data_IF_390238004209
#
_entry.id   IF_390238004209
#
_cell.length_a   1.000
_cell.length_b   1.000
_cell.length_c   1.000
_cell.angle_alpha   90.00
_cell.angle_beta   90.00
_cell.angle_gamma   90.00
#
_symmetry.space_group_name_H-M   'P 1'
#
loop_
_entity.id
_entity.type
_entity.pdbx_description
1 polymer ?
#
# COMPACT_ATOMS: atom_id res chain seq x y z
N UNK A 1 92.08 24.30 -2.40
CA UNK A 1 92.49 23.60 -1.05
C UNK A 1 91.05 22.94 -0.97
N UNK A 2 90.44 21.91 -1.00
CA UNK A 2 89.26 21.23 -0.96
C UNK A 2 88.91 20.87 0.56
N UNK A 3 87.58 21.25 0.76
CA UNK A 3 86.52 21.25 1.72
C UNK A 3 85.69 20.16 1.65
N UNK A 4 85.36 19.05 1.14
CA UNK A 4 84.81 18.14 0.70
C UNK A 4 84.48 17.92 2.70
N UNK A 5 83.60 18.47 3.02
CA UNK A 5 82.27 17.83 4.06
C UNK A 5 82.34 17.02 4.58
N UNK A 6 82.78 15.78 5.58
CA UNK A 6 82.77 14.24 6.13
C UNK A 6 81.06 15.07 6.31
N UNK A 7 80.25 14.37 5.87
CA UNK A 7 78.38 14.06 6.36
C UNK A 7 78.83 13.35 7.81
N UNK A 8 78.30 14.38 8.80
CA UNK A 8 78.47 13.81 10.02
C UNK A 8 77.29 12.01 10.14
N UNK A 9 77.78 11.03 10.79
CA UNK A 9 77.06 10.15 10.53
C UNK A 9 75.69 10.37 11.25
N UNK A 10 75.61 11.26 11.86
CA UNK A 10 74.26 12.03 12.61
C UNK A 10 73.37 12.59 10.98
N UNK A 11 73.83 13.54 10.21
CA UNK A 11 72.71 13.98 9.18
C UNK A 11 72.27 12.85 8.60
N UNK A 12 73.58 11.79 8.00
CA UNK A 12 73.08 10.16 7.44
C UNK A 12 71.57 9.26 7.89
N UNK A 13 71.96 9.51 9.60
CA UNK A 13 71.01 8.61 10.02
C UNK A 13 69.85 9.43 10.21
N UNK A 14 69.69 11.29 10.36
CA UNK A 14 68.12 11.91 10.19
C UNK A 14 68.18 11.64 9.06
N UNK A 15 68.76 11.76 7.76
CA UNK A 15 68.14 11.56 6.08
C UNK A 15 67.44 10.10 5.99
N UNK A 16 68.00 8.98 6.63
CA UNK A 16 67.50 7.98 6.26
C UNK A 16 66.06 7.51 7.04
N UNK A 17 65.92 8.30 8.41
CA UNK A 17 65.12 8.60 9.27
C UNK A 17 63.66 8.96 8.90
N UNK A 18 63.70 9.89 7.97
CA UNK A 18 63.40 11.00 7.56
C UNK A 18 62.89 10.23 6.14
N UNK A 19 63.21 9.71 5.35
CA UNK A 19 62.95 9.26 4.05
C UNK A 19 62.33 7.63 4.65
N UNK A 20 62.55 6.57 5.73
CA UNK A 20 61.63 5.80 6.28
C UNK A 20 60.32 6.53 6.64
N UNK A 21 60.38 7.31 7.63
CA UNK A 21 58.86 7.85 7.68
C UNK A 21 58.33 8.50 6.53
N UNK A 22 58.82 8.66 5.46
CA UNK A 22 57.99 9.33 3.89
C UNK A 22 57.55 8.19 3.65
N UNK A 23 58.45 7.03 3.18
CA UNK A 23 57.58 5.93 3.01
C UNK A 23 56.67 5.34 3.74
N UNK A 24 56.74 4.80 4.68
CA UNK A 24 55.72 4.80 5.79
C UNK A 24 54.67 5.68 5.45
N UNK A 25 54.54 6.66 5.54
CA UNK A 25 53.72 7.85 5.16
C UNK A 25 52.77 7.32 3.77
N UNK A 26 53.67 7.17 3.19
CA UNK A 26 52.94 6.59 1.52
C UNK A 26 52.45 5.08 1.83
N UNK A 27 52.73 4.64 2.34
CA UNK A 27 52.30 2.77 2.58
C UNK A 27 51.05 3.18 3.46
N UNK A 28 50.68 3.69 4.36
CA UNK A 28 49.86 4.10 5.67
C UNK A 28 48.62 4.84 4.13
N UNK A 29 48.64 5.85 3.44
CA UNK A 29 47.72 6.60 2.80
C UNK A 29 47.56 5.41 1.78
N UNK A 30 48.57 4.95 1.18
CA UNK A 30 48.19 3.63 -0.07
C UNK A 30 46.82 2.48 0.77
N UNK A 31 47.46 2.26 2.01
CA UNK A 31 46.90 1.18 2.89
C UNK A 31 45.17 1.45 2.99
N UNK A 32 45.04 2.94 3.65
CA UNK A 32 44.35 3.29 4.11
C UNK A 32 43.59 3.90 2.86
N UNK A 33 43.45 4.12 1.76
CA UNK A 33 42.73 4.12 0.27
C UNK A 33 42.46 2.85 -0.21
N UNK A 34 43.10 1.60 -0.38
CA UNK A 34 42.53 0.42 -0.38
C UNK A 34 41.31 -0.18 0.63
N UNK A 35 41.82 -0.21 1.58
CA UNK A 35 40.37 -0.31 3.13
C UNK A 35 39.09 0.20 2.67
N UNK A 36 39.75 1.60 2.35
CA UNK A 36 38.34 2.25 2.20
C UNK A 36 37.30 2.20 0.69
N UNK A 37 38.38 1.92 -0.15
CA UNK A 37 37.89 1.42 -1.61
C UNK A 37 37.26 -0.20 -1.21
N UNK A 38 37.47 -0.81 -0.56
CA UNK A 38 36.92 -2.05 -0.33
C UNK A 38 36.00 -2.24 0.31
N UNK A 39 35.94 -1.52 1.53
CA UNK A 39 34.09 -0.90 2.03
C UNK A 39 33.62 -0.52 1.38
N UNK A 40 33.98 0.98 0.74
CA UNK A 40 32.91 1.29 -0.33
C UNK A 40 32.46 0.20 -1.50
N UNK A 41 32.97 -0.44 -2.22
CA UNK A 41 32.80 -1.40 -3.44
C UNK A 41 31.92 -2.64 -2.32
N UNK A 42 31.66 -2.92 -0.95
CA UNK A 42 31.27 -3.91 -0.28
C UNK A 42 29.82 -3.20 0.11
N UNK A 43 29.48 -1.41 0.31
CA UNK A 43 28.39 -1.47 0.57
C UNK A 43 27.74 -0.81 -1.18
N UNK A 44 28.12 -0.99 -2.10
CA UNK A 44 27.67 -0.76 -3.36
C UNK A 44 27.21 -1.82 -3.87
N UNK A 45 28.04 -2.83 -3.59
CA UNK A 45 27.28 -4.28 -3.77
C UNK A 45 25.99 -4.61 -3.07
N UNK A 46 26.58 -4.64 -1.41
CA UNK A 46 25.07 -4.77 -1.05
C UNK A 46 23.95 -3.99 -0.85
N UNK A 47 24.07 -2.70 -1.42
CA UNK A 47 23.15 -1.68 -2.41
C UNK A 47 22.61 -2.15 -3.50
N UNK A 48 23.39 -2.34 -4.39
CA UNK A 48 23.44 -3.02 -5.36
C UNK A 48 22.10 -4.07 -5.40
N UNK A 49 22.74 -5.50 -4.92
CA UNK A 49 21.38 -6.48 -4.43
C UNK A 49 20.87 -6.42 -3.84
N UNK A 50 20.63 -5.84 -2.62
CA UNK A 50 19.05 -5.18 -2.33
C UNK A 50 18.21 -4.40 -2.72
N UNK A 51 18.48 -3.71 -3.77
CA UNK A 51 18.17 -2.58 -4.72
C UNK A 51 17.52 -3.29 -5.87
N UNK A 52 17.88 -4.77 -5.94
CA UNK A 52 17.52 -5.74 -7.17
C UNK A 52 16.62 -6.60 -6.43
N UNK A 53 16.67 -6.94 -5.29
CA UNK A 53 16.03 -8.18 -4.88
C UNK A 53 14.67 -7.19 -4.40
N UNK A 54 14.88 -6.32 -4.04
CA UNK A 54 14.09 -5.15 -4.13
C UNK A 54 12.70 -4.87 -5.17
N UNK A 55 13.50 -4.73 -6.58
CA UNK A 55 12.79 -4.04 -7.67
C UNK A 55 12.51 -5.78 -8.22
N UNK A 56 12.63 -6.64 -7.57
CA UNK A 56 12.52 -7.76 -8.54
C UNK A 56 11.11 -8.48 -7.83
N UNK A 57 11.06 -8.19 -6.47
CA UNK A 57 9.96 -8.86 -5.18
C UNK A 57 8.44 -7.45 -5.64
N UNK A 58 9.03 -6.43 -5.88
CA UNK A 58 7.74 -5.79 -5.87
C UNK A 58 6.58 -6.12 -6.86
N UNK A 59 5.53 -6.61 -5.72
CA UNK A 59 4.20 -7.23 -6.60
C UNK A 59 3.81 -6.33 -7.41
N UNK A 60 3.66 -7.04 -8.92
CA UNK A 60 3.48 -6.66 -10.41
C UNK A 60 1.89 -6.50 -10.22
N UNK A 61 1.27 -5.85 -10.86
CA UNK A 61 -0.56 -5.85 -11.20
C UNK A 61 -0.33 -6.64 -12.49
N UNK A 62 -1.60 -7.61 -12.23
CA UNK A 62 -1.43 -8.56 -13.44
C UNK A 62 -2.63 -7.53 -14.91
N UNK A 63 -1.90 -7.19 -15.53
CA UNK A 63 -2.41 -6.11 -16.22
C UNK A 63 -3.71 -6.96 -17.55
N UNK A 64 -4.11 -8.41 -17.19
CA UNK A 64 -4.49 -9.27 -17.98
C UNK A 64 -6.06 -9.53 -17.00
N UNK A 65 -5.61 -9.10 -15.82
CA UNK A 65 -6.79 -9.41 -14.40
C UNK A 65 -8.22 -8.75 -15.28
N UNK A 66 -9.09 -9.70 -15.32
CA UNK A 66 -10.82 -8.99 -15.73
C UNK A 66 -11.32 -7.73 -14.71
N UNK A 67 -11.55 -6.85 -14.60
CA UNK A 67 -12.07 -5.87 -13.83
C UNK A 67 -13.71 -6.12 -13.74
N UNK A 68 -14.29 -5.32 -12.83
CA UNK A 68 -15.91 -4.79 -12.82
C UNK A 68 -15.76 -3.90 -13.71
N UNK A 69 -17.36 -3.64 -13.86
CA UNK A 69 -17.59 -2.95 -14.93
C UNK A 69 -17.48 -1.13 -14.27
N UNK A 70 -16.82 -0.09 -15.01
CA UNK A 70 -16.70 1.25 -14.72
C UNK A 70 -15.27 1.08 -13.43
N UNK A 71 -14.97 0.25 -13.66
CA UNK A 71 -13.44 0.18 -12.58
C UNK A 71 -12.08 0.37 -14.02
N UNK A 72 -11.32 1.29 -13.08
CA UNK A 72 -10.05 1.59 -14.09
C UNK A 72 -8.88 0.48 -14.29
N UNK A 73 -8.44 -0.27 -15.19
CA UNK A 73 -7.58 -1.33 -14.78
C UNK A 73 -5.83 -0.41 -14.49
N UNK A 74 -5.37 -1.67 -14.06
CA UNK A 74 -5.54 -3.05 -13.44
C UNK A 74 -6.15 -3.13 -12.24
N UNK A 75 -5.60 -2.34 -11.48
CA UNK A 75 -6.14 -1.92 -9.56
C UNK A 75 -7.04 -0.78 -8.95
N UNK A 76 -7.85 -0.35 -10.15
CA UNK A 76 -8.68 0.82 -9.35
C UNK A 76 -9.95 0.37 -8.82
N UNK A 77 -10.22 1.51 -7.61
CA UNK A 77 -11.51 0.88 -7.03
C UNK A 77 -13.06 1.04 -7.48
N UNK A 78 -13.79 0.80 -6.88
CA UNK A 78 -15.14 0.98 -7.45
C UNK A 78 -15.82 2.69 -7.33
N UNK A 79 -16.13 3.08 -8.23
CA UNK A 79 -16.62 4.77 -8.18
C UNK A 79 -18.16 4.71 -7.66
N UNK A 80 -18.14 5.29 -6.27
CA UNK A 80 -19.33 5.49 -5.55
C UNK A 80 -19.79 7.06 -6.38
N UNK A 81 -21.28 7.06 -6.81
CA UNK A 81 -21.83 8.48 -6.97
C UNK A 81 -20.91 9.21 -8.16
N UNK A 82 -21.23 10.67 -8.11
CA UNK A 82 -21.06 11.27 -9.71
C UNK A 82 -20.16 12.52 -9.54
N UNK A 83 -19.57 12.89 -8.51
CA UNK A 83 -18.33 13.80 -8.22
C UNK A 83 -17.24 13.37 -9.05
N UNK A 84 -16.65 14.14 -9.39
CA UNK A 84 -15.39 14.33 -9.83
C UNK A 84 -14.30 14.63 -9.45
N UNK A 85 -14.33 15.81 -8.66
CA UNK A 85 -13.60 15.94 -7.55
C UNK A 85 -13.99 16.76 -6.60
N UNK A 86 -12.98 17.32 -5.16
CA UNK A 86 -11.75 16.16 -5.10
C UNK A 86 -11.61 14.89 -5.10
N UNK A 87 -10.64 13.73 -5.30
CA UNK A 87 -10.99 12.57 -5.24
C UNK A 87 -10.73 11.82 -3.99
N UNK A 88 -11.55 11.04 -2.86
CA UNK A 88 -11.75 10.62 -1.97
C UNK A 88 -11.73 9.20 -1.95
N UNK A 89 -10.43 8.26 -1.61
CA UNK A 89 -10.10 7.12 -1.67
C UNK A 89 -10.49 6.45 -0.17
N UNK A 90 -11.08 5.34 -0.09
CA UNK A 90 -11.40 4.89 1.02
C UNK A 90 -10.83 3.14 0.51
N UNK A 91 -9.98 2.98 1.48
CA UNK A 91 -9.44 1.39 1.44
C UNK A 91 -9.97 0.95 2.49
N UNK A 92 -10.06 -0.02 2.28
CA UNK A 92 -11.11 -1.02 3.23
C UNK A 92 -10.79 -2.73 2.87
N UNK A 93 -11.09 -3.42 4.28
CA UNK A 93 -11.13 -4.86 4.38
C UNK A 93 -13.05 -5.22 4.90
N UNK A 94 -13.63 -6.44 4.16
CA UNK A 94 -14.16 -6.48 4.44
C UNK A 94 -14.65 -7.45 6.16
N UNK A 95 -13.15 -8.30 6.35
CA UNK A 95 -13.12 -8.43 7.65
C UNK A 95 -12.60 -7.84 8.25
N UNK A 96 -12.50 -6.80 8.24
CA UNK A 96 -12.00 -5.47 9.16
C UNK A 96 -12.85 -4.92 10.14
N UNK A 97 -12.95 -4.88 11.09
CA UNK A 97 -13.96 -4.57 12.42
C UNK A 97 -13.99 -3.26 12.57
N UNK A 98 -12.69 -2.41 12.45
CA UNK A 98 -12.96 -1.13 12.25
C UNK A 98 -13.37 -0.25 11.61
N UNK A 99 -13.38 -1.29 9.97
CA UNK A 99 -14.12 -0.58 8.42
C UNK A 99 -16.07 -1.19 8.97
N UNK A 100 -15.94 -2.23 9.50
CA UNK A 100 -17.52 -2.32 10.29
C UNK A 100 -17.99 -0.65 11.24
N UNK A 101 -17.01 -0.59 12.08
CA UNK A 101 -17.01 0.36 13.10
C UNK A 101 -17.42 1.93 12.19
N UNK A 102 -16.66 2.01 11.18
CA UNK A 102 -16.46 3.38 10.41
C UNK A 102 -18.05 3.55 9.96
N UNK A 103 -18.28 2.29 8.89
CA UNK A 103 -19.56 2.27 7.94
C UNK A 103 -20.82 2.11 8.96
N UNK A 104 -20.68 1.51 9.99
CA UNK A 104 -22.00 1.95 10.79
C UNK A 104 -22.13 3.08 11.26
N UNK A 105 -21.01 4.07 11.92
CA UNK A 105 -20.88 5.38 11.94
C UNK A 105 -21.26 6.39 11.36
N UNK A 106 -20.62 6.19 10.02
CA UNK A 106 -20.05 7.16 8.66
C UNK A 106 -20.50 6.87 7.35
N UNK A 107 -21.39 5.56 7.16
CA UNK A 107 -21.21 4.80 5.58
C UNK A 107 -22.19 6.18 4.92
N UNK A 108 -23.18 6.43 5.66
CA UNK A 108 -24.25 7.26 4.64
C UNK A 108 -23.91 8.49 4.90
N UNK A 109 -22.94 9.15 5.55
CA UNK A 109 -22.18 10.05 5.78
C UNK A 109 -21.46 10.31 3.89
N UNK A 110 -20.62 9.23 4.00
CA UNK A 110 -19.33 9.30 3.15
C UNK A 110 -20.08 9.01 1.65
N UNK A 111 -21.29 8.05 1.98
CA UNK A 111 -21.49 7.68 0.30
C UNK A 111 -22.33 9.01 -0.37
N UNK A 112 -22.85 9.93 0.86
CA UNK A 112 -23.54 11.27 0.42
C UNK A 112 -22.67 12.40 -0.33
N UNK A 113 -21.18 12.14 -0.26
CA UNK A 113 -20.10 13.02 -0.03
C UNK A 113 -20.51 12.81 -1.49
N UNK A 114 -20.37 10.95 -1.88
CA UNK A 114 -20.29 10.88 -3.46
C UNK A 114 -21.23 11.17 -4.43
N UNK A 115 -22.50 10.75 -3.34
CA UNK A 115 -24.14 11.03 -4.47
C UNK A 115 -24.23 12.47 -4.74
N UNK A 116 -24.01 13.35 -3.34
CA UNK A 116 -24.14 14.71 -3.99
C UNK A 116 -22.95 15.18 -4.84
N UNK A 117 -22.12 14.73 -5.56
CA UNK A 117 -21.29 15.34 -6.14
C UNK A 117 -20.18 16.00 -5.85
N UNK A 118 -19.99 15.72 -4.36
CA UNK A 118 -19.22 16.77 -3.10
C UNK A 118 -17.35 16.12 -3.97
N UNK A 119 -17.55 14.99 -4.50
CA UNK A 119 -16.16 14.31 -4.09
C UNK A 119 -16.39 13.26 -5.05
N UNK A 120 -15.38 12.96 -6.00
CA UNK A 120 -15.24 11.36 -6.45
C UNK A 120 -15.10 10.39 -5.90
N UNK A 121 -15.95 9.93 -4.87
CA UNK A 121 -15.45 8.73 -3.71
C UNK A 121 -15.38 7.30 -4.93
N UNK A 122 -14.53 6.75 -4.27
CA UNK A 122 -13.61 5.18 -4.71
C UNK A 122 -13.36 4.30 -3.72
N UNK A 123 -14.20 3.35 -2.93
CA UNK A 123 -14.14 2.51 -3.04
C UNK A 123 -12.84 1.20 -3.18
N UNK A 124 -11.79 0.99 -2.28
CA UNK A 124 -11.18 -0.04 -2.49
C UNK A 124 -11.00 -1.08 -1.66
N UNK A 125 -11.88 -1.91 -2.06
CA UNK A 125 -11.74 -3.59 -1.71
C UNK A 125 -10.37 -4.24 -1.54
N UNK A 126 -10.05 -4.40 -0.35
CA UNK A 126 -8.47 -5.53 -0.61
C UNK A 126 -8.87 -6.47 -0.07
N UNK A 127 -7.69 -7.24 0.13
CA UNK A 127 -7.70 -8.71 0.61
C UNK A 127 -6.61 -8.44 2.01
N UNK A 128 -6.47 -7.61 2.44
CA UNK A 128 -5.30 -7.22 3.94
C UNK A 128 -5.30 -8.01 4.72
N UNK A 129 -6.54 -8.53 5.57
CA UNK A 129 -6.16 -8.91 6.65
C UNK A 129 -6.33 -10.30 6.51
N UNK A 130 -6.19 -11.22 4.95
CA UNK A 130 -6.62 -12.70 4.79
C UNK A 130 -4.58 -13.13 5.04
N UNK A 131 -3.58 -12.68 5.11
CA UNK A 131 -2.34 -13.21 5.87
C UNK A 131 -2.56 -13.35 6.97
N UNK A 132 -2.77 -12.40 7.80
CA UNK A 132 -2.87 -12.71 9.06
C UNK A 132 -3.96 -13.42 9.99
N UNK A 133 -4.96 -13.80 9.13
CA UNK A 133 -5.93 -14.65 9.75
C UNK A 133 -6.04 -15.71 8.85
N UNK A 134 -4.77 -16.57 7.87
CA UNK A 134 -4.63 -17.61 7.59
C UNK A 134 -6.04 -18.11 6.72
N UNK A 135 -6.78 -17.20 5.87
CA UNK A 135 -7.93 -17.65 5.26
C UNK A 135 -7.59 -16.66 3.74
N UNK A 136 -8.58 -17.12 3.29
CA UNK A 136 -8.93 -16.00 1.24
C UNK A 136 -10.23 -15.08 2.04
N UNK A 137 -11.02 -15.04 2.88
CA UNK A 137 -12.44 -14.29 3.19
C UNK A 137 -12.52 -13.19 3.17
N UNK A 138 -11.71 -12.38 3.08
CA UNK A 138 -11.60 -10.77 2.31
C UNK A 138 -11.45 -10.98 0.84
N UNK A 139 -10.53 -11.80 -0.14
CA UNK A 139 -10.44 -11.57 -1.19
C UNK A 139 -11.90 -12.40 -1.47
N UNK A 140 -12.47 -13.19 -1.33
CA UNK A 140 -13.53 -13.87 -1.66
C UNK A 140 -14.56 -12.32 -1.77
N UNK A 141 -14.90 -12.34 -0.43
CA UNK A 141 -15.96 -10.86 -0.25
C UNK A 141 -15.72 -9.60 -1.12
N UNK A 142 -14.03 -9.38 -1.69
CA UNK A 142 -14.24 -7.87 -2.32
C UNK A 142 -14.36 -8.74 -4.14
N UNK A 143 -14.21 -10.00 -4.17
CA UNK A 143 -14.55 -10.47 -5.42
C UNK A 143 -16.15 -10.65 -5.81
N UNK A 144 -17.21 -11.14 -4.29
CA UNK A 144 -18.31 -10.46 -4.51
C UNK A 144 -18.51 -9.52 -5.45
N UNK A 145 -18.22 -8.24 -4.09
CA UNK A 145 -18.77 -6.93 -4.43
C UNK A 145 -17.95 -6.58 -5.79
N UNK A 146 -17.09 -7.11 -6.44
CA UNK A 146 -17.30 -6.94 -8.03
C UNK A 146 -18.26 -7.18 -8.67
N UNK A 147 -18.32 -8.62 -8.43
CA UNK A 147 -19.77 -8.86 -9.55
C UNK A 147 -20.99 -8.54 -9.13
N UNK A 148 -21.45 -7.65 -7.58
CA UNK A 148 -22.26 -6.98 -7.59
C UNK A 148 -22.13 -5.54 -7.94
N UNK A 149 -20.76 -5.18 -8.22
CA UNK A 149 -20.75 -4.20 -9.39
C UNK A 149 -21.21 -4.18 -10.59
N UNK A 150 -21.14 -4.98 -11.48
CA UNK A 150 -21.26 -5.18 -13.00
C UNK A 150 -22.41 -5.36 -13.28
N UNK A 151 -23.54 -5.50 -11.61
CA UNK A 151 -24.85 -5.15 -12.07
C UNK A 151 -25.33 -4.01 -11.18
N UNK A 152 -24.88 -3.20 -10.95
CA UNK A 152 -24.79 -1.56 -10.36
C UNK A 152 -25.40 -2.11 -8.46
N UNK A 153 -24.94 -2.52 -8.15
CA UNK A 153 -25.42 -3.07 -6.83
C UNK A 153 -23.89 -3.39 -5.76
N UNK A 154 -22.99 -2.10 -5.82
CA UNK A 154 -21.89 -2.61 -4.99
C UNK A 154 -22.02 -2.13 -3.72
N UNK A 155 -22.85 -0.40 -3.62
CA UNK A 155 -22.77 -0.35 -2.38
C UNK A 155 -23.98 -1.40 -1.43
N UNK A 156 -25.47 -1.55 -2.17
CA UNK A 156 -26.29 -2.15 -1.57
C UNK A 156 -25.70 -3.76 -0.91
N UNK A 157 -24.82 -3.82 -1.80
CA UNK A 157 -23.85 -4.98 -1.12
C UNK A 157 -22.84 -4.78 -0.12
N UNK A 158 -22.20 -3.97 -0.47
CA UNK A 158 -21.10 -3.61 0.66
C UNK A 158 -21.61 -3.75 1.73
N UNK A 159 -22.93 -2.58 2.07
CA UNK A 159 -23.47 -2.56 3.31
C UNK A 159 -23.92 -3.99 3.85
N UNK A 160 -24.80 -5.15 3.04
CA UNK A 160 -24.96 -6.18 3.68
C UNK A 160 -24.04 -7.14 3.80
N UNK A 161 -22.62 -7.12 3.72
CA UNK A 161 -21.45 -7.34 3.72
C UNK A 161 -21.23 -7.62 5.11
N UNK A 162 -20.81 -5.89 5.38
CA UNK A 162 -20.46 -5.25 6.91
C UNK A 162 -22.02 -5.31 8.15
N UNK A 163 -23.26 -5.49 7.43
CA UNK A 163 -23.97 -5.55 8.45
C UNK A 163 -24.31 -7.18 9.14
N UNK A 164 -23.84 -7.70 8.38
CA UNK A 164 -23.50 -9.67 8.59
C UNK A 164 -22.02 -9.94 8.87
N UNK A 165 -21.15 -8.97 9.41
CA UNK A 165 -19.57 -9.23 9.97
C UNK A 165 -19.71 -9.84 11.15
N UNK A 166 -19.02 -11.52 10.92
CA UNK A 166 -19.20 -12.00 12.08
C UNK A 166 -18.38 -11.36 13.21
N UNK A 167 -18.79 -11.70 14.15
CA UNK A 167 -18.73 -10.90 15.26
C UNK A 167 -17.17 -11.29 16.00
N UNK A 168 -16.61 -12.51 15.64
CA UNK A 168 -15.39 -13.02 15.27
C UNK A 168 -14.42 -12.82 14.08
N UNK A 169 -13.58 -11.61 14.45
CA UNK A 169 -12.67 -11.69 13.26
C UNK A 169 -12.00 -12.74 12.80
N UNK A 170 -11.48 -13.04 11.30
CA UNK A 170 -11.07 -14.09 11.14
C UNK A 170 -12.07 -15.66 10.65
N UNK A 171 -13.56 -15.46 11.49
CA UNK A 171 -14.41 -16.27 10.73
C UNK A 171 -14.92 -16.48 9.30
N UNK A 172 -14.27 -14.70 8.77
CA UNK A 172 -14.65 -14.97 7.65
C UNK A 172 -15.85 -15.14 6.75
N UNK A 173 -15.91 -15.45 5.43
CA UNK A 173 -17.40 -14.96 4.52
C UNK A 173 -17.06 -16.52 3.89
N UNK A 174 -18.42 -17.28 3.51
CA UNK A 174 -17.99 -18.55 2.59
C UNK A 174 -19.19 -17.72 1.11
N UNK A 175 -18.75 -18.30 -0.30
CA UNK A 175 -19.45 -17.92 -1.13
C UNK A 175 -20.68 -18.03 -1.06
N UNK A 176 -21.26 -19.70 -0.45
CA UNK A 176 -22.72 -18.93 -0.05
C UNK A 176 -23.59 -18.17 0.45
N UNK A 177 -22.73 -17.33 1.72
CA UNK A 177 -23.45 -16.15 2.72
C UNK A 177 -23.10 -15.19 1.50
N UNK A 178 -22.22 -14.77 0.87
CA UNK A 178 -21.98 -14.08 -0.06
C UNK A 178 -23.18 -13.85 -1.48
N UNK A 179 -23.71 -15.15 -1.54
CA UNK A 179 -24.26 -15.15 -2.78
C UNK A 179 -26.28 -14.68 -2.02
N UNK A 180 -26.16 -15.42 -0.85
CA UNK A 180 -27.35 -14.24 -0.12
C UNK A 180 -27.48 -13.30 -0.02
N UNK A 181 -25.76 -12.23 0.51
CA UNK A 181 -25.87 -10.74 0.58
C UNK A 181 -26.67 -10.59 -0.98
N UNK A 182 -25.44 -10.82 -1.46
CA UNK A 182 -26.28 -10.70 -3.24
C UNK A 182 -27.67 -10.75 -3.38
N UNK A 183 -28.58 -11.36 -2.98
CA UNK A 183 -30.15 -11.47 -3.12
C UNK A 183 -30.85 -10.50 -2.39
N UNK A 184 -30.13 -10.50 -1.04
CA UNK A 184 -30.46 -9.29 0.03
C UNK A 184 -29.99 -8.02 -0.50
N UNK A 185 -29.40 -7.62 -1.29
CA UNK A 185 -28.82 -6.73 -1.76
C UNK A 185 -29.35 -6.16 -3.03
N UNK A 186 -30.79 -6.69 -3.81
CA UNK A 186 -31.35 -7.06 -4.88
C UNK A 186 -30.77 -7.37 -6.10
N UNK A 187 -29.43 -7.46 -6.58
CA UNK A 187 -28.91 -8.10 -7.39
C UNK A 187 -29.78 -8.30 -8.63
N UNK A 188 -30.04 -7.67 -9.80
CA UNK A 188 -31.00 -8.43 -10.44
C UNK A 188 -30.84 -9.99 -11.02
N UNK A 189 -29.91 -10.41 -11.76
CA UNK A 189 -28.84 -11.36 -12.23
C UNK A 189 -28.60 -12.48 -11.61
N UNK A 190 -29.44 -12.82 -10.65
CA UNK A 190 -28.78 -14.15 -9.81
C UNK A 190 -27.51 -15.05 -9.98
N UNK A 191 -27.79 -15.75 -11.41
CA UNK A 191 -27.42 -16.76 -11.73
C UNK A 191 -25.56 -16.36 -12.27
N UNK A 192 -25.92 -15.12 -13.50
CA UNK A 192 -24.86 -14.31 -13.37
C UNK A 192 -23.99 -14.13 -12.00
N UNK A 193 -24.40 -13.29 -11.24
CA UNK A 193 -23.72 -13.24 -9.89
C UNK A 193 -23.45 -14.33 -9.00
N UNK A 194 -24.21 -15.77 -9.19
CA UNK A 194 -23.60 -16.94 -8.60
C UNK A 194 -22.27 -17.07 -9.29
N UNK A 195 -22.22 -17.32 -10.57
CA UNK A 195 -21.13 -17.95 -11.66
C UNK A 195 -19.97 -17.20 -11.25
N UNK A 196 -20.18 -15.95 -11.49
CA UNK A 196 -19.00 -14.92 -10.96
C UNK A 196 -18.47 -15.17 -9.82
N UNK A 197 -19.35 -15.40 -8.61
CA UNK A 197 -18.94 -15.51 -7.30
C UNK A 197 -18.30 -16.58 -7.10
N UNK A 198 -18.63 -18.07 -7.69
CA UNK A 198 -17.92 -18.90 -7.28
C UNK A 198 -16.89 -19.17 -8.54
N UNK A 199 -17.10 -18.78 -9.51
CA UNK A 199 -15.66 -19.07 -10.86
C UNK A 199 -14.56 -17.80 -10.11
N UNK A 200 -15.09 -17.41 -9.26
CA UNK A 200 -14.04 -16.14 -8.42
C UNK A 200 -13.70 -15.23 -9.54
N UNK A 201 -14.50 -14.74 -10.26
CA UNK A 201 -14.16 -14.21 -11.59
C UNK A 201 -12.93 -12.98 -11.30
N UNK A 202 -13.24 -12.10 -10.52
CA UNK A 202 -12.14 -10.77 -9.96
C UNK A 202 -11.40 -11.11 -9.07
N UNK A 203 -10.71 -12.62 -8.48
CA UNK A 203 -9.54 -12.40 -8.07
C UNK A 203 -8.46 -11.48 -8.40
N UNK A 204 -8.29 -11.58 -9.87
CA UNK A 204 -6.86 -10.97 -9.87
C UNK A 204 -6.86 -9.28 -9.86
N UNK A 205 -8.16 -9.04 -9.90
CA UNK A 205 -8.43 -7.46 -9.63
C UNK A 205 -8.48 -7.19 -8.24
N UNK A 206 -8.85 -7.84 -7.26
CA UNK A 206 -8.48 -7.76 -6.13
C UNK A 206 -7.05 -7.70 -5.76
N UNK A 207 -6.58 -8.81 -5.80
CA UNK A 207 -5.06 -8.41 -5.95
C UNK A 207 -4.55 -7.18 -6.44
N UNK A 208 -4.66 -6.65 -7.56
CA UNK A 208 -4.19 -5.73 -8.15
C UNK A 208 -4.61 -4.13 -7.50
N UNK A 209 -5.97 -4.34 -6.77
CA UNK A 209 -6.04 -3.43 -5.75
C UNK A 209 -5.31 -3.59 -4.67
N UNK A 210 -4.82 -4.64 -4.23
CA UNK A 210 -4.32 -4.80 -2.74
C UNK A 210 -2.56 -4.58 -3.38
N UNK A 211 -1.91 -4.99 -4.67
CA UNK A 211 -1.08 -3.99 -5.04
C UNK A 211 -1.07 -3.07 -5.13
N UNK A 212 -1.96 -2.18 -5.46
CA UNK A 212 -2.09 -0.51 -5.28
C UNK A 212 -2.15 -0.08 -3.98
N UNK A 213 -3.19 -0.97 -3.24
CA UNK A 213 -2.94 0.11 -1.77
C UNK A 213 -1.34 -0.20 -1.50
N UNK A 214 -0.79 -1.48 -1.64
CA UNK A 214 0.95 -1.62 -0.97
C UNK A 214 1.73 -0.13 -1.43
N UNK A 215 0.98 -0.06 -2.80
CA UNK A 215 2.08 1.08 -3.72
C UNK A 215 1.94 2.64 -2.86
N UNK A 216 0.14 2.83 -2.41
CA UNK A 216 -0.05 3.76 -2.09
C UNK A 216 -0.09 3.67 -0.31
N UNK A 217 1.00 3.06 0.38
CA UNK A 217 1.47 2.95 1.59
C UNK A 217 0.44 2.56 2.39
N UNK A 218 -0.51 1.89 2.23
CA UNK A 218 -2.35 1.68 3.39
C UNK A 218 -1.33 -0.04 3.65
N UNK A 219 -1.27 0.97 5.03
CA UNK A 219 -0.50 -0.12 6.03
C UNK A 219 -1.32 -0.62 6.84
N UNK A 220 -3.06 0.16 7.29
CA UNK A 220 -3.71 -0.10 8.00
C UNK A 220 -5.62 0.22 7.51
N UNK A 221 -6.44 -0.61 7.80
CA UNK A 221 -7.76 -0.84 7.39
C UNK A 221 -8.68 -0.42 8.61
N UNK A 222 -9.79 0.74 8.17
CA UNK A 222 -9.76 1.59 7.26
C UNK A 222 -8.80 2.80 7.15
N UNK A 223 -8.44 2.98 5.75
CA UNK A 223 -7.40 4.46 5.54
C UNK A 223 -8.27 5.32 4.32
N UNK A 224 -8.07 6.51 4.60
CA UNK A 224 -8.82 7.52 3.93
C UNK A 224 -8.37 8.69 3.33
N UNK A 225 -8.15 8.86 2.12
CA UNK A 225 -7.34 9.59 1.60
C UNK A 225 -7.87 10.90 0.61
N UNK A 226 -7.58 11.92 0.61
CA UNK A 226 -8.61 13.20 -0.45
C UNK A 226 -7.10 13.31 -1.01
N UNK A 227 -7.38 13.26 -1.75
CA UNK A 227 -6.57 13.71 -3.43
C UNK A 227 -4.79 12.83 -2.93
N UNK A 228 -5.25 11.53 -2.84
CA UNK A 228 -3.44 10.82 -2.22
C UNK A 228 -3.38 10.98 -1.38
N UNK A 229 -3.57 12.57 -0.48
CA UNK A 229 -2.92 12.58 0.93
C UNK A 229 -3.93 12.00 2.35
N UNK A 230 -3.08 10.65 2.74
CA UNK A 230 -3.96 10.28 3.94
C UNK A 230 -4.48 10.93 4.68
N UNK A 231 -5.50 10.85 5.35
CA UNK A 231 -6.05 11.41 6.70
C UNK A 231 -5.88 10.97 7.96
N UNK A 232 -5.39 11.70 9.10
CA UNK A 232 -4.96 11.01 10.25
C UNK A 232 -6.02 11.19 11.19
N UNK A 233 -6.84 10.14 11.64
CA UNK A 233 -7.69 10.37 12.36
C UNK A 233 -7.28 9.65 13.91
N UNK A 234 -5.72 9.74 14.38
CA UNK A 234 -5.49 9.51 15.37
C UNK A 234 -5.58 10.32 16.74
N UNK A 235 -6.22 11.61 16.82
CA UNK A 235 -6.36 12.56 17.50
C UNK A 235 -7.80 12.49 17.77
N UNK A 236 -8.83 12.22 16.35
CA UNK A 236 -10.14 12.10 16.75
C UNK A 236 -10.61 11.30 18.22
N UNK A 237 -11.36 11.60 19.01
CA UNK A 237 -12.45 11.11 20.01
C UNK A 237 -13.57 10.88 19.95
N UNK A 238 -14.29 10.64 18.79
CA UNK A 238 -15.57 10.39 18.25
C UNK A 238 -15.61 10.44 16.85
N UNK A 239 -16.65 10.00 16.35
CA UNK A 239 -16.71 9.75 14.63
C UNK A 239 -17.23 11.49 14.38
N UNK A 240 -17.55 12.37 14.91
CA UNK A 240 -17.88 13.77 14.62
C UNK A 240 -16.90 14.64 14.42
N UNK A 241 -15.87 14.13 15.10
CA UNK A 241 -14.55 14.64 15.21
C UNK A 241 -13.77 13.96 13.56
N UNK A 242 -13.47 12.92 13.53
CA UNK A 242 -13.49 12.03 11.50
C UNK A 242 -14.32 12.93 10.62
N UNK A 243 -15.24 13.20 11.30
CA UNK A 243 -16.52 13.82 9.98
C UNK A 243 -15.51 15.30 9.60
N UNK A 244 -15.09 16.17 10.96
CA UNK A 244 -15.10 17.12 10.68
C UNK A 244 -13.27 17.33 10.15
N UNK A 245 -12.38 16.22 10.09
CA UNK A 245 -11.40 15.83 9.79
C UNK A 245 -11.81 15.99 8.31
N UNK A 246 -12.41 15.28 7.86
CA UNK A 246 -12.97 14.65 6.19
C UNK A 246 -13.13 15.79 5.36
N UNK A 247 -14.39 16.50 6.46
CA UNK A 247 -14.55 17.66 5.70
C UNK A 247 -13.79 19.15 5.58
N UNK A 248 -12.89 19.38 6.54
CA UNK A 248 -11.41 20.19 6.50
C UNK A 248 -10.59 19.64 5.21
N UNK A 249 -10.86 17.93 5.13
CA UNK A 249 -9.55 18.17 4.08
C UNK A 249 -10.23 18.21 2.69
N UNK A 250 -11.13 17.57 2.22
CA UNK A 250 -12.35 18.31 1.00
C UNK A 250 -12.09 19.55 0.80
N UNK A 251 -12.52 20.99 1.82
CA UNK A 251 -12.20 21.81 1.54
C UNK A 251 -10.99 22.65 1.45
N UNK A 252 -9.99 21.93 1.57
CA UNK A 252 -8.56 21.91 1.77
C UNK A 252 -8.47 21.82 0.00
N UNK A 253 -8.89 20.69 -0.75
CA UNK A 253 -8.70 20.33 -2.23
C UNK A 253 -10.00 20.70 -3.04
N UNK A 254 -10.73 21.75 -2.56
CA UNK A 254 -11.79 22.06 -3.82
C UNK A 254 -11.24 23.43 -4.27
#
# INVERSE_FOLDING_TARGET
MSQTGRESKRDVRERLAQERAQQAAVQQRKERMIRVGLVALVFLIVAGVGLGVYLSNRPKTDATASVPKGVTPPGGGVVVGTGTKPVMDVWEDFQCPACKAMEDALGSYIEGLGTSGKVKLIYHPLSFLDQNLNNDSSLRAANASGCAQDQGKFRPFHDQVYKNQPAKEGTGYTDAQLIEFGKAAGVPDMTTFQQCVTNHTYFGWVNNVQTSGNAAQVTSTPTFMVDGKKLDFSTAKSYDEVKAIIDKAIAAAS
#
